data_IF_366553804866
#
_entry.id   IF_366553804866
#
_cell.length_a   1.000
_cell.length_b   1.000
_cell.length_c   1.000
_cell.angle_alpha   90.00
_cell.angle_beta   90.00
_cell.angle_gamma   90.00
#
_symmetry.space_group_name_H-M   'P 1'
#
loop_
_entity.id
_entity.type
_entity.pdbx_description
1 polymer ?
#
# COMPACT_ATOMS: atom_id res chain seq x y z
N UNK A 1 11.71 -4.45 8.50
CA UNK A 1 10.81 -4.06 7.98
C UNK A 1 10.75 -2.59 8.86
N UNK A 2 9.93 -1.56 8.32
CA UNK A 2 9.74 -0.19 8.85
C UNK A 2 8.29 -0.73 9.48
N UNK A 3 8.53 -0.44 10.67
CA UNK A 3 7.14 -0.68 11.48
C UNK A 3 6.23 0.54 11.61
N UNK A 4 6.35 1.40 10.51
CA UNK A 4 5.53 3.02 10.54
C UNK A 4 5.00 3.41 8.95
N UNK A 5 4.16 3.88 9.17
CA UNK A 5 3.10 4.01 7.85
C UNK A 5 3.76 5.61 7.28
N UNK A 6 3.41 5.58 5.83
CA UNK A 6 3.58 6.76 5.73
C UNK A 6 2.17 7.78 5.67
N UNK A 7 2.00 8.78 6.23
CA UNK A 7 0.61 9.42 6.62
C UNK A 7 0.49 10.45 5.88
N UNK A 8 1.36 11.35 5.59
CA UNK A 8 1.59 12.59 4.73
C UNK A 8 2.62 12.83 4.08
N UNK A 9 2.59 12.97 2.80
CA UNK A 9 4.06 13.58 1.82
C UNK A 9 3.88 14.97 1.36
N UNK A 10 4.53 15.68 1.89
CA UNK A 10 4.55 17.23 1.25
C UNK A 10 5.97 17.72 1.05
N UNK A 11 5.90 18.81 0.31
CA UNK A 11 7.26 19.73 -0.29
C UNK A 11 6.88 21.27 0.55
N UNK A 12 5.92 21.43 1.25
CA UNK A 12 5.83 22.34 1.67
C UNK A 12 5.78 22.11 3.02
N UNK A 13 6.99 23.49 3.70
CA UNK A 13 7.43 23.12 4.70
C UNK A 13 6.17 23.64 5.80
N UNK A 14 5.21 24.44 5.50
CA UNK A 14 4.00 24.87 5.87
C UNK A 14 3.27 23.99 6.64
N UNK A 15 2.96 23.20 4.96
CA UNK A 15 1.91 22.32 5.69
C UNK A 15 2.70 21.20 6.38
N UNK A 16 3.83 20.95 6.15
CA UNK A 16 4.53 20.07 7.40
C UNK A 16 4.21 20.20 8.45
N UNK A 17 4.76 21.61 8.97
CA UNK A 17 4.23 22.62 10.35
C UNK A 17 2.78 22.21 10.93
N UNK A 18 1.92 22.86 9.91
CA UNK A 18 0.22 22.57 10.28
C UNK A 18 0.05 20.64 10.47
N UNK A 19 0.58 19.75 9.69
CA UNK A 19 0.24 18.26 10.12
C UNK A 19 1.12 17.98 11.36
N UNK A 20 2.19 18.23 11.57
CA UNK A 20 2.96 18.40 12.85
C UNK A 20 2.76 18.67 13.98
N UNK A 21 1.94 19.75 14.48
CA UNK A 21 1.39 20.49 15.04
C UNK A 21 -0.29 20.12 15.29
N UNK A 22 -1.03 19.76 14.45
CA UNK A 22 -1.93 18.62 14.80
C UNK A 22 -1.84 17.48 15.57
N UNK A 23 -0.93 16.46 14.81
CA UNK A 23 -0.61 15.36 15.46
C UNK A 23 0.00 15.57 16.65
N UNK A 24 0.79 16.38 17.41
CA UNK A 24 1.46 16.53 18.43
C UNK A 24 -0.09 17.12 19.29
N UNK A 25 -0.52 18.06 19.18
CA UNK A 25 -1.94 18.12 19.58
C UNK A 25 -2.67 16.74 19.99
N UNK A 26 -3.06 16.22 19.25
CA UNK A 26 -3.71 14.94 19.28
C UNK A 26 -2.47 13.91 20.14
N UNK A 27 -1.71 14.44 20.82
CA UNK A 27 -0.70 13.22 21.01
C UNK A 27 -0.57 12.06 20.15
N UNK A 28 -0.79 12.12 19.32
CA UNK A 28 -0.35 10.95 18.53
C UNK A 28 1.52 10.72 17.95
N UNK A 29 2.23 9.68 18.52
CA UNK A 29 3.48 10.06 18.46
C UNK A 29 3.82 9.58 17.07
N UNK A 30 4.95 10.70 15.87
CA UNK A 30 4.85 10.63 14.63
C UNK A 30 6.32 10.47 14.63
N UNK A 31 7.43 10.72 13.18
CA UNK A 31 8.32 11.11 12.92
C UNK A 31 8.29 11.65 11.54
N UNK A 32 9.12 13.18 11.29
CA UNK A 32 9.47 13.40 10.24
C UNK A 32 10.95 12.81 9.41
N UNK A 33 10.80 12.12 8.36
CA UNK A 33 11.81 11.68 7.77
C UNK A 33 11.73 12.35 6.61
N UNK A 34 13.24 13.25 5.99
CA UNK A 34 13.03 13.44 4.73
C UNK A 34 13.64 12.63 3.08
N UNK A 35 12.71 12.21 2.19
CA UNK A 35 13.17 11.48 1.11
C UNK A 35 14.40 12.55 0.30
N UNK A 36 15.41 11.82 0.03
CA UNK A 36 16.55 12.26 -0.93
C UNK A 36 15.79 12.01 -1.78
N UNK A 37 16.09 13.18 -3.12
CA UNK A 37 15.63 13.35 -4.24
C UNK A 37 15.79 11.86 -4.69
N UNK A 38 15.08 11.12 -5.50
CA UNK A 38 15.68 9.67 -6.50
C UNK A 38 16.09 10.25 -6.60
N UNK A 39 17.43 9.99 -7.58
CA UNK A 39 18.35 10.16 -8.61
C UNK A 39 17.85 9.71 -9.48
N UNK A 40 17.05 10.47 -10.58
CA UNK A 40 16.34 10.32 -12.28
C UNK A 40 17.15 10.64 -12.95
N UNK A 41 18.06 9.92 -13.61
CA UNK A 41 18.99 10.08 -14.46
C UNK A 41 18.30 11.07 -15.83
N UNK A 42 17.82 11.28 -15.90
CA UNK A 42 16.55 11.94 -16.98
C UNK A 42 16.84 13.56 -16.29
N UNK A 43 17.16 13.86 -15.34
CA UNK A 43 16.68 14.95 -14.23
C UNK A 43 18.27 16.09 -13.90
N UNK A 44 19.42 15.30 -14.38
CA UNK A 44 21.03 15.72 -14.53
C UNK A 44 20.63 17.29 -15.20
N UNK A 45 20.51 18.53 -14.09
CA UNK A 45 20.47 19.27 -15.05
C UNK A 45 19.83 20.75 -14.70
N UNK A 46 18.54 20.15 -14.12
CA UNK A 46 17.60 20.88 -13.11
C UNK A 46 17.74 20.75 -11.74
N UNK A 47 17.85 22.45 -11.33
CA UNK A 47 18.19 22.63 -9.63
C UNK A 47 17.46 22.01 -8.58
N UNK A 48 18.28 21.80 -7.42
CA UNK A 48 17.05 21.99 -6.26
C UNK A 48 15.52 21.64 -6.22
N UNK A 49 15.58 20.69 -6.78
CA UNK A 49 13.77 20.32 -6.28
C UNK A 49 13.98 19.63 -4.70
N UNK A 50 13.01 20.45 -3.74
CA UNK A 50 12.70 20.16 -2.42
C UNK A 50 12.66 18.58 -2.20
N UNK A 51 13.39 18.35 -1.58
CA UNK A 51 13.12 16.57 -0.80
C UNK A 51 11.56 16.87 -0.08
N UNK A 52 11.17 15.32 -0.61
CA UNK A 52 10.22 15.16 0.20
C UNK A 52 9.86 14.90 1.52
N UNK A 53 9.00 15.63 2.04
CA UNK A 53 9.45 15.40 3.68
C UNK A 53 8.00 14.44 3.83
N UNK A 54 8.43 13.70 4.50
CA UNK A 54 7.44 12.19 4.86
C UNK A 54 7.08 12.27 6.60
N UNK A 55 5.71 12.28 6.99
CA UNK A 55 5.23 12.10 8.02
C UNK A 55 4.73 10.83 8.09
N UNK A 56 5.61 10.04 9.15
CA UNK A 56 5.46 8.87 9.46
C UNK A 56 5.05 8.65 10.63
N UNK A 57 4.57 7.63 11.31
CA UNK A 57 3.57 7.01 12.34
C UNK A 57 3.19 5.52 12.43
N UNK A 58 3.39 4.98 13.68
CA UNK A 58 3.22 3.57 14.06
C UNK A 58 2.14 3.15 13.44
N UNK A 59 1.64 1.80 12.98
CA UNK A 59 0.71 1.35 12.25
C UNK A 59 -0.44 1.06 13.36
N UNK A 60 -0.09 1.34 14.65
CA UNK A 60 -1.28 1.07 15.79
C UNK A 60 -1.79 2.49 15.93
N UNK A 61 -1.14 3.27 15.38
CA UNK A 61 -1.43 5.26 15.80
C UNK A 61 -2.15 5.69 14.16
N UNK A 62 -2.15 4.71 13.29
CA UNK A 62 -2.79 5.45 11.68
C UNK A 62 -4.44 5.72 11.63
N UNK A 63 -4.76 5.09 12.84
CA UNK A 63 -6.63 5.41 12.53
C UNK A 63 -6.56 6.81 13.81
N UNK A 64 -6.21 6.63 14.81
CA UNK A 64 -5.79 7.99 15.31
C UNK A 64 -5.31 9.27 15.03
N UNK A 65 -4.42 9.14 13.80
CA UNK A 65 -3.63 10.19 13.10
C UNK A 65 -4.48 10.52 12.13
N UNK A 66 -5.69 9.59 11.41
CA UNK A 66 -6.19 10.15 10.41
C UNK A 66 -7.32 11.11 11.16
N UNK A 67 -7.89 10.74 12.07
CA UNK A 67 -9.38 11.18 12.54
C UNK A 67 -8.80 12.41 13.21
N UNK A 68 -7.47 12.82 13.83
CA UNK A 68 -6.79 13.89 13.67
C UNK A 68 -6.73 15.11 13.01
N UNK A 69 -6.59 14.38 11.31
CA UNK A 69 -5.94 15.19 10.28
C UNK A 69 -7.67 15.43 9.78
N UNK A 70 -8.30 14.99 9.79
CA UNK A 70 -9.64 14.37 8.98
C UNK A 70 -10.40 16.09 9.90
N UNK A 71 -10.30 15.90 11.23
CA UNK A 71 -10.55 16.89 12.26
C UNK A 71 -10.25 18.11 11.79
N UNK A 72 -8.96 18.64 11.65
CA UNK A 72 -8.59 19.38 11.16
C UNK A 72 -8.96 20.41 10.09
N UNK A 73 -9.11 19.68 9.20
CA UNK A 73 -9.69 19.79 7.65
C UNK A 73 -11.02 20.10 7.83
N UNK A 74 -12.00 19.86 9.04
CA UNK A 74 -13.21 19.37 8.38
C UNK A 74 -14.05 21.16 8.50
N UNK A 75 -13.26 21.76 9.09
CA UNK A 75 -13.92 23.95 8.59
C UNK A 75 -13.23 24.69 7.69
N UNK A 76 -12.12 23.34 6.83
CA UNK A 76 -11.30 24.21 5.84
C UNK A 76 -12.20 24.61 4.03
N UNK A 77 -11.43 25.16 3.54
CA UNK A 77 -13.24 25.63 2.56
C UNK A 77 -11.84 24.59 1.37
N UNK A 78 -12.71 23.84 0.25
CA UNK A 78 -12.29 23.28 -0.75
C UNK A 78 -11.75 24.25 -1.86
N UNK A 79 -10.84 24.39 -2.57
CA UNK A 79 -10.20 25.41 -2.88
C UNK A 79 -10.97 25.11 -4.80
N UNK A 80 -11.43 26.33 -4.87
CA UNK A 80 -11.96 26.61 -6.51
C UNK A 80 -11.89 25.81 -7.67
N UNK A 81 -10.55 25.23 -7.53
CA UNK A 81 -9.76 24.89 -8.88
C UNK A 81 -9.31 23.06 -8.53
N UNK A 82 -9.95 22.87 -7.21
CA UNK A 82 -9.38 21.55 -7.02
C UNK A 82 -10.28 20.26 -7.90
N UNK A 83 -9.72 19.38 -8.22
CA UNK A 83 -9.95 18.05 -8.77
C UNK A 83 -11.34 17.69 -7.92
N UNK A 84 -11.58 17.90 -6.59
CA UNK A 84 -12.88 16.93 -6.29
C UNK A 84 -14.22 17.91 -6.76
N UNK A 85 -14.03 18.88 -7.56
CA UNK A 85 -15.44 19.46 -7.89
C UNK A 85 -15.93 19.54 -9.28
N UNK A 86 -14.83 18.85 -9.60
CA UNK A 86 -15.27 18.23 -10.95
C UNK A 86 -15.55 16.48 -11.07
N UNK A 87 -15.22 16.12 -10.21
CA UNK A 87 -15.35 14.51 -9.62
C UNK A 87 -16.84 13.93 -9.89
N UNK A 88 -16.95 12.65 -10.73
CA UNK A 88 -18.03 12.30 -10.56
C UNK A 88 -18.48 11.30 -9.17
N UNK A 89 -19.73 11.15 -9.26
CA UNK A 89 -20.21 10.62 -8.11
C UNK A 89 -19.42 9.13 -8.21
N UNK A 90 -18.97 8.48 -8.89
CA UNK A 90 -18.68 7.28 -8.76
C UNK A 90 -16.98 7.70 -8.47
N UNK A 91 -16.38 8.24 -8.60
CA UNK A 91 -15.52 9.01 -8.44
C UNK A 91 -15.13 9.36 -6.67
N UNK A 92 -16.04 9.62 -6.13
CA UNK A 92 -16.51 9.85 -5.03
C UNK A 92 -16.88 8.67 -3.96
N UNK A 93 -17.34 7.49 -4.81
CA UNK A 93 -17.45 6.53 -3.57
C UNK A 93 -16.49 5.90 -3.81
N UNK A 94 -15.57 5.83 -5.06
CA UNK A 94 -14.40 5.39 -4.96
C UNK A 94 -13.21 5.46 -4.20
N UNK A 95 -13.05 6.98 -3.49
CA UNK A 95 -12.33 7.57 -2.70
C UNK A 95 -12.75 6.96 -1.15
N UNK A 96 -14.46 7.40 -0.89
CA UNK A 96 -14.97 6.96 0.04
C UNK A 96 -14.58 5.46 0.56
N UNK A 97 -14.21 4.79 -0.84
CA UNK A 97 -14.47 3.03 -0.43
C UNK A 97 -13.24 2.45 0.04
N UNK A 98 -12.02 3.74 0.19
CA UNK A 98 -10.76 3.34 -0.31
C UNK A 98 -10.34 4.40 0.52
N UNK A 99 -10.20 4.84 1.54
CA UNK A 99 -10.09 6.52 2.36
C UNK A 99 -8.87 6.27 2.71
N UNK A 100 -8.22 5.01 3.11
CA UNK A 100 -6.90 5.10 4.13
C UNK A 100 -6.27 5.42 2.62
N UNK A 101 -6.68 5.17 1.34
CA UNK A 101 -5.68 5.52 0.23
C UNK A 101 -5.31 6.98 -0.68
N UNK A 102 -5.99 7.70 0.11
CA UNK A 102 -5.86 9.27 -0.43
C UNK A 102 -6.13 10.45 0.84
N UNK A 103 -4.98 11.17 0.93
CA UNK A 103 -5.03 11.87 1.41
C UNK A 103 -6.66 12.49 2.90
N UNK A 104 -6.04 12.91 3.61
CA UNK A 104 -7.04 13.43 4.72
C UNK A 104 -8.22 14.03 4.36
N UNK A 105 -7.33 15.24 3.66
CA UNK A 105 -7.87 16.12 3.46
C UNK A 105 -9.27 16.17 2.17
N UNK A 106 -9.15 15.20 1.07
CA UNK A 106 -9.17 14.93 -0.01
C UNK A 106 -10.68 14.06 0.31
N UNK A 107 -10.31 13.30 1.82
CA UNK A 107 -11.37 12.34 1.86
C UNK A 107 -12.45 12.99 2.70
N UNK A 108 -12.34 13.92 3.68
CA UNK A 108 -13.38 15.01 3.82
C UNK A 108 -14.01 15.63 3.42
N UNK A 109 -13.41 16.55 2.30
CA UNK A 109 -14.19 17.38 1.29
C UNK A 109 -15.22 16.44 -0.19
N UNK A 110 -14.25 15.02 0.08
CA UNK A 110 -15.41 14.14 -0.80
C UNK A 110 -16.43 13.66 -0.03
N UNK A 111 -16.51 13.46 2.02
CA UNK A 111 -17.86 13.03 2.22
C UNK A 111 -18.50 14.23 2.19
N UNK A 112 -17.97 15.36 2.17
CA UNK A 112 -18.89 16.42 1.88
C UNK A 112 -19.97 16.86 0.85
N UNK A 113 -18.79 16.41 -0.39
CA UNK A 113 -19.53 16.66 -1.33
C UNK A 113 -20.70 15.51 -2.03
N UNK A 114 -20.20 14.38 -1.12
CA UNK A 114 -21.40 13.39 -1.24
C UNK A 114 -22.48 13.72 -0.67
N UNK A 115 -22.21 14.08 0.23
CA UNK A 115 -23.77 14.44 1.39
C UNK A 115 -24.59 15.61 0.76
N UNK A 116 -23.90 16.43 0.39
CA UNK A 116 -24.31 17.44 -1.03
C UNK A 116 -24.86 17.13 -1.58
N UNK A 117 -24.45 15.86 -2.68
CA UNK A 117 -25.08 15.06 -3.46
C UNK A 117 -26.11 14.16 -3.30
N UNK A 118 -26.31 14.28 -2.42
CA UNK A 118 -27.60 13.25 -1.54
C UNK A 118 -27.09 11.76 -2.14
N UNK A 119 -25.52 11.16 -1.69
CA UNK A 119 -25.24 9.82 -2.24
C UNK A 119 -25.47 9.22 -0.84
N UNK A 120 -26.21 8.01 -0.73
CA UNK A 120 -26.75 7.23 0.31
C UNK A 120 -25.50 6.58 0.65
N UNK A 121 -24.99 6.51 2.12
CA UNK A 121 -23.92 5.94 3.13
C UNK A 121 -23.68 4.12 2.38
N UNK A 122 -25.00 3.84 2.55
CA UNK A 122 -25.30 2.23 1.95
C UNK A 122 -24.57 2.20 0.56
N UNK A 123 -24.22 3.35 -0.01
CA UNK A 123 -23.53 3.26 -1.55
C UNK A 123 -21.94 3.48 -1.30
N UNK A 124 -21.86 4.01 -0.26
CA UNK A 124 -20.07 3.77 -0.05
C UNK A 124 -19.66 2.36 0.61
N UNK A 125 -20.89 1.86 1.56
CA UNK A 125 -20.73 0.63 2.16
C UNK A 125 -20.35 -0.16 1.36
N UNK A 126 -21.55 -0.31 0.31
CA UNK A 126 -21.39 -1.23 -0.82
C UNK A 126 -20.43 -1.55 -1.78
N UNK A 127 -20.00 -0.55 -1.75
CA UNK A 127 -18.65 -0.06 -2.75
C UNK A 127 -16.87 -0.40 -1.76
N UNK A 128 -17.31 0.14 -0.83
CA UNK A 128 -16.20 -0.50 0.21
C UNK A 128 -16.06 -2.07 0.82
N UNK A 129 -16.64 -2.79 0.68
CA UNK A 129 -17.30 -4.61 0.55
C UNK A 129 -16.78 -4.69 -0.35
N UNK A 130 -17.14 -4.13 -2.07
CA UNK A 130 -16.58 -4.90 -2.99
C UNK A 130 -14.67 -4.53 -3.24
N UNK A 131 -14.79 -3.51 -2.82
CA UNK A 131 -12.88 -3.20 -2.71
C UNK A 131 -12.23 -3.91 -1.82
N UNK A 132 -12.72 -4.20 -0.71
CA UNK A 132 -12.09 -5.29 0.22
C UNK A 132 -12.40 -6.44 -0.34
N UNK A 133 -13.67 -7.38 -1.40
CA UNK A 133 -13.58 -8.57 -1.59
C UNK A 133 -12.55 -8.60 -2.63
N UNK A 134 -12.39 -7.18 -3.80
CA UNK A 134 -11.04 -7.51 -4.85
C UNK A 134 -9.51 -7.44 -4.28
N UNK A 135 -9.23 -6.61 -2.85
CA UNK A 135 -8.38 -7.10 -2.40
C UNK A 135 -7.97 -7.90 -1.38
N UNK A 136 -8.97 -8.83 -0.91
CA UNK A 136 -8.81 -10.54 -0.40
C UNK A 136 -8.40 -11.19 -1.65
N UNK A 137 -9.11 -11.19 -2.62
CA UNK A 137 -8.50 -12.37 -3.75
C UNK A 137 -7.16 -12.25 -3.98
N UNK A 138 -6.08 -11.21 -4.09
CA UNK A 138 -5.24 -11.20 -4.41
C UNK A 138 -5.08 -11.17 -5.77
N UNK A 139 -3.35 -11.07 -5.92
CA UNK A 139 -3.12 -10.43 -7.48
C UNK A 139 -2.64 -11.94 -8.27
N UNK A 140 -2.81 -12.26 -9.31
CA UNK A 140 -2.25 -13.54 -10.24
C UNK A 140 -0.96 -12.70 -10.17
N UNK A 141 0.28 -14.10 -9.64
CA UNK A 141 1.82 -13.18 -9.94
C UNK A 141 2.17 -13.56 -11.55
N UNK A 142 2.96 -12.85 -11.52
CA UNK A 142 3.55 -12.48 -13.40
C UNK A 142 3.71 -13.86 -14.09
N UNK A 143 3.86 -13.78 -14.88
CA UNK A 143 4.23 -15.65 -16.03
C UNK A 143 5.40 -15.88 -15.90
N UNK A 144 6.31 -15.03 -15.45
CA UNK A 144 7.92 -15.36 -15.79
C UNK A 144 8.16 -15.45 -14.48
N UNK A 145 8.03 -14.84 -13.46
CA UNK A 145 7.86 -15.44 -11.83
C UNK A 145 7.52 -17.07 -11.52
N UNK A 146 6.19 -17.41 -12.21
CA UNK A 146 6.31 -18.37 -12.19
C UNK A 146 6.82 -19.47 -13.07
N UNK A 147 7.51 -19.51 -14.38
CA UNK A 147 8.33 -20.40 -15.11
C UNK A 147 9.57 -20.24 -14.65
N UNK A 148 10.18 -19.06 -14.04
CA UNK A 148 11.55 -18.84 -13.71
C UNK A 148 11.60 -19.87 -12.31
N UNK A 149 10.40 -19.87 -11.17
CA UNK A 149 10.52 -20.88 -10.05
C UNK A 149 10.60 -22.10 -10.49
N UNK A 150 9.49 -22.57 -11.69
CA UNK A 150 9.88 -23.98 -11.94
C UNK A 150 11.19 -24.29 -12.79
N UNK A 151 11.74 -23.07 -13.45
CA UNK A 151 13.41 -23.55 -13.84
C UNK A 151 14.08 -24.02 -12.98
N UNK A 152 14.02 -22.82 -11.52
CA UNK A 152 14.76 -23.06 -10.61
C UNK A 152 14.84 -24.12 -9.87
N UNK A 153 13.80 -24.79 -9.56
CA UNK A 153 13.34 -26.15 -9.40
C UNK A 153 13.78 -27.26 -9.78
N UNK A 154 14.21 -27.14 -11.57
CA UNK A 154 14.40 -28.14 -12.00
C UNK A 154 16.64 -28.06 -11.87
N UNK A 155 16.86 -27.01 -11.73
CA UNK A 155 18.72 -25.88 -11.23
C UNK A 155 18.93 -26.58 -10.56
N UNK A 156 18.21 -27.21 -9.11
CA UNK A 156 19.36 -27.18 -8.08
C UNK A 156 17.91 -27.17 -6.79
N UNK A 157 16.93 -26.67 -7.02
CA UNK A 157 15.74 -26.73 -5.94
C UNK A 157 16.00 -25.52 -4.97
N UNK A 158 17.24 -25.33 -4.35
CA UNK A 158 17.25 -23.97 -3.41
C UNK A 158 16.23 -22.97 -3.68
N UNK A 159 16.60 -22.37 -5.09
CA UNK A 159 16.36 -20.95 -5.70
C UNK A 159 14.56 -21.25 -5.95
N UNK A 160 14.03 -21.85 -6.40
CA UNK A 160 12.97 -22.82 -6.22
C UNK A 160 11.91 -22.72 -4.93
N UNK A 161 12.51 -23.07 -3.95
CA UNK A 161 11.56 -23.26 -2.93
C UNK A 161 11.90 -22.01 -2.44
N UNK A 162 12.86 -20.87 -2.58
CA UNK A 162 12.64 -19.50 -1.80
C UNK A 162 11.49 -18.61 -2.55
N UNK A 163 11.56 -18.74 -4.37
CA UNK A 163 10.38 -18.19 -5.16
C UNK A 163 9.05 -19.29 -4.84
N UNK A 164 9.28 -19.86 -4.52
CA UNK A 164 7.69 -20.50 -3.73
C UNK A 164 7.40 -20.06 -2.65
N UNK A 165 8.24 -20.35 -1.66
CA UNK A 165 7.58 -19.48 -0.14
C UNK A 165 7.29 -17.97 -0.72
N UNK A 166 8.09 -17.23 -1.30
CA UNK A 166 7.92 -15.73 -2.00
C UNK A 166 6.37 -15.71 -2.19
N UNK A 167 5.54 -16.89 -3.28
CA UNK A 167 4.73 -16.62 -3.49
C UNK A 167 3.41 -17.43 -2.54
N UNK A 168 3.99 -18.28 -2.09
CA UNK A 168 3.22 -18.93 -0.92
C UNK A 168 2.47 -17.84 0.48
N UNK A 169 3.47 -17.10 0.75
CA UNK A 169 3.56 -16.74 1.84
C UNK A 169 3.31 -15.53 1.92
N UNK A 170 3.80 -14.55 0.96
CA UNK A 170 3.77 -12.87 0.95
C UNK A 170 2.62 -12.72 1.30
N UNK A 171 2.57 -11.44 2.48
CA UNK A 171 1.76 -10.71 2.76
C UNK A 171 2.09 -9.08 2.74
N UNK A 172 1.16 -8.60 2.14
CA UNK A 172 0.83 -7.19 2.35
C UNK A 172 0.19 -6.71 3.30
N UNK A 173 0.91 -5.33 4.31
CA UNK A 173 -0.03 -5.22 5.04
C UNK A 173 -0.54 -3.62 4.48
N UNK A 174 -1.65 -3.39 4.93
CA UNK A 174 -2.19 -2.62 4.58
C UNK A 174 -3.07 -1.86 5.45
N UNK A 175 -3.27 -0.41 5.69
CA UNK A 175 -3.86 -0.63 6.64
C UNK A 175 -4.91 -0.92 7.55
N UNK A 176 -5.91 -1.47 6.33
CA UNK A 176 -7.43 -2.40 6.31
C UNK A 176 -7.10 -3.82 7.04
N UNK A 177 -5.51 -4.50 7.26
CA UNK A 177 -5.20 -5.41 7.75
C UNK A 177 -3.93 -5.63 6.77
N UNK A 178 -3.99 -7.11 7.42
CA UNK A 178 -2.72 -7.83 6.40
C UNK A 178 -3.73 -9.19 5.53
N UNK A 179 -2.92 -8.86 4.16
CA UNK A 179 -3.51 -9.45 3.52
C UNK A 179 -2.62 -10.15 2.03
N UNK A 180 -2.91 -11.19 1.65
CA UNK A 180 -2.02 -12.36 0.97
C UNK A 180 -1.60 -11.30 -0.14
N UNK A 181 -0.70 -10.92 -1.06
CA UNK A 181 0.07 -10.40 -1.95
C UNK A 181 -0.65 -11.37 -3.27
N UNK A 182 -0.68 -12.64 -3.13
CA UNK A 182 -0.73 -13.31 -4.19
C UNK A 182 -2.40 -14.14 -3.94
N UNK A 183 -2.98 -14.32 -5.17
CA UNK A 183 -4.46 -15.43 -5.07
C UNK A 183 -4.38 -16.70 -4.80
N UNK A 184 -5.19 -17.31 -4.27
CA UNK A 184 -5.18 -18.73 -3.71
C UNK A 184 -4.30 -19.46 -4.80
N UNK A 185 -4.81 -19.46 -6.54
CA UNK A 185 -3.89 -20.53 -6.85
C UNK A 185 -2.83 -19.92 -7.09
N UNK A 186 -1.88 -19.09 -7.39
CA UNK A 186 -0.75 -18.92 -7.21
C UNK A 186 -0.08 -18.91 -6.01
N UNK A 187 -0.49 -19.30 -4.64
CA UNK A 187 -0.17 -19.65 -3.51
C UNK A 187 -0.23 -20.95 -3.83
N UNK A 188 -1.45 -21.47 -3.74
CA UNK A 188 -0.95 -23.18 -4.16
C UNK A 188 -0.21 -23.45 -5.22
N UNK A 189 0.28 -22.64 -6.14
CA UNK A 189 1.26 -22.90 -7.16
C UNK A 189 2.99 -23.00 -6.53
N UNK A 190 2.92 -21.62 -5.74
CA UNK A 190 4.32 -21.54 -4.68
C UNK A 190 4.33 -22.67 -3.71
N UNK A 191 3.38 -23.15 -3.16
CA UNK A 191 3.89 -24.23 -2.06
C UNK A 191 4.03 -25.63 -2.89
N UNK A 192 3.40 -25.83 -4.00
CA UNK A 192 4.09 -27.11 -4.96
C UNK A 192 5.54 -26.93 -5.09
N UNK A 193 5.90 -25.53 -5.69
CA UNK A 193 7.12 -25.59 -6.31
C UNK A 193 8.10 -26.02 -5.05
N UNK A 194 7.47 -24.84 -3.58
CA UNK A 194 8.54 -25.49 -2.86
C UNK A 194 8.88 -26.86 -2.57
N UNK A 195 7.33 -27.89 -2.45
CA UNK A 195 7.89 -29.08 -2.20
C UNK A 195 8.40 -29.89 -3.32
N UNK A 196 8.55 -29.32 -4.39
CA UNK A 196 9.15 -29.78 -5.55
C UNK A 196 10.07 -29.88 -5.39
N UNK A 197 10.88 -28.41 -4.77
CA UNK A 197 12.36 -28.22 -4.60
C UNK A 197 12.83 -28.81 -3.43
N UNK A 198 12.11 -29.45 -2.42
CA UNK A 198 12.80 -29.93 -1.55
C UNK A 198 12.94 -31.51 -1.65
N UNK A 199 11.74 -31.89 -2.62
CA UNK A 199 12.10 -33.32 -3.42
C UNK A 199 13.61 -33.55 -4.27
N UNK A 200 13.83 -32.53 -4.51
CA UNK A 200 15.07 -32.62 -5.78
C UNK A 200 16.24 -32.16 -5.17
N UNK A 201 16.25 -31.66 -4.14
CA UNK A 201 17.22 -31.20 -3.37
C UNK A 201 17.71 -32.59 -2.54
N UNK A 202 16.58 -33.25 -2.18
CA UNK A 202 16.66 -35.19 -1.64
C UNK A 202 17.60 -35.77 -2.72
N UNK A 203 16.98 -35.77 -3.71
CA UNK A 203 17.22 -36.68 -5.15
C UNK A 203 18.94 -36.16 -5.61
N UNK A 204 19.35 -34.64 -5.59
CA UNK A 204 20.51 -34.32 -5.85
C UNK A 204 21.52 -34.86 -4.62
N UNK A 205 21.15 -34.75 -3.30
CA UNK A 205 21.95 -34.72 -2.10
C UNK A 205 22.16 -36.41 -2.55
N UNK A 206 21.40 -37.16 -2.91
CA UNK A 206 21.50 -38.97 -3.05
C UNK A 206 22.15 -39.12 -4.41
N UNK A 207 22.08 -38.50 -5.35
CA UNK A 207 23.31 -38.83 -6.71
C UNK A 207 24.65 -38.01 -6.16
N UNK A 208 24.86 -37.12 -5.47
CA UNK A 208 26.22 -37.05 -5.63
C UNK A 208 26.81 -38.14 -4.27
N UNK A 209 26.27 -38.57 -3.08
CA UNK A 209 26.78 -39.69 -1.98
C UNK A 209 27.24 -41.16 -2.72
N UNK A 210 25.98 -40.92 -3.78
CA UNK A 210 26.44 -42.29 -4.95
C UNK A 210 27.61 -42.55 -5.61
N UNK A 211 28.26 -41.52 -5.72
CA UNK A 211 29.57 -41.19 -6.52
C UNK A 211 30.58 -41.14 -5.86
#
# INVERSE_FOLDING_TARGET
MSDSFELVRTKSGDELAAVVETLTTAGVPHRVAGTRAGFDITEVGRGDYPADMLVMVPWTEVKAARAALEASFAETELPGDHFLRSSTDEELLEILAAPLEWDPFVVVHARRLAAERGIQPAATEAKAAEVMEVLSLGKPAARWQVILGWVSVLLGGLVGILIGASLAFSKERHPAGEHYTYDARTRQLGEWMMWCGVGMLVVWRFLVMTK
#
